data_IF_325579813621
#
_entry.id   IF_325579813621
#
_cell.length_a   1.000
_cell.length_b   1.000
_cell.length_c   1.000
_cell.angle_alpha   90.00
_cell.angle_beta   90.00
_cell.angle_gamma   90.00
#
_symmetry.space_group_name_H-M   'P 1'
#
loop_
_entity.id
_entity.type
_entity.pdbx_description
1 polymer ?
#
# COMPACT_ATOMS: atom_id res chain seq x y z
N UNK A 1 3.12 13.32 18.92
CA UNK A 1 1.88 13.07 17.83
C UNK A 1 2.32 11.47 17.95
N UNK A 2 2.05 10.55 17.69
CA UNK A 2 2.73 9.19 17.08
C UNK A 2 2.05 8.89 15.55
N UNK A 3 2.23 9.90 14.44
CA UNK A 3 1.60 9.77 13.48
C UNK A 3 1.97 8.66 12.77
N UNK A 4 0.93 8.23 11.69
CA UNK A 4 1.24 7.09 10.76
C UNK A 4 1.11 7.82 9.45
N UNK A 5 0.12 8.32 9.31
CA UNK A 5 0.32 9.16 7.72
C UNK A 5 0.65 10.21 7.48
N UNK A 6 1.37 10.35 6.38
CA UNK A 6 2.00 11.49 6.15
C UNK A 6 3.50 11.72 6.24
N UNK A 7 3.98 10.29 6.76
CA UNK A 7 5.20 10.16 7.53
C UNK A 7 5.77 9.20 6.27
N UNK A 8 7.09 9.15 6.53
CA UNK A 8 8.26 8.38 5.34
C UNK A 8 7.88 7.20 5.84
N UNK A 9 8.10 6.11 5.18
CA UNK A 9 7.78 4.59 4.85
C UNK A 9 8.46 3.84 5.69
N UNK A 10 10.20 3.96 5.83
CA UNK A 10 11.16 3.50 6.26
C UNK A 10 11.28 3.97 7.64
N UNK A 11 10.79 4.97 7.92
CA UNK A 11 10.92 5.87 9.38
C UNK A 11 9.89 5.05 10.12
N UNK A 12 8.18 4.31 9.34
CA UNK A 12 6.78 3.65 10.07
C UNK A 12 7.78 2.42 10.27
N UNK A 13 8.20 1.97 9.48
CA UNK A 13 8.75 0.49 9.48
C UNK A 13 9.35 -0.03 10.44
N UNK A 14 10.49 1.20 10.67
CA UNK A 14 11.91 1.35 12.23
C UNK A 14 11.03 1.20 13.17
N UNK A 15 10.05 2.18 13.39
CA UNK A 15 9.29 2.50 14.27
C UNK A 15 8.15 1.18 15.09
N UNK A 16 7.65 0.85 14.55
CA UNK A 16 6.80 -0.27 14.38
C UNK A 16 7.68 -1.36 15.11
N UNK A 17 9.15 -1.78 14.47
CA UNK A 17 9.84 -3.02 14.52
C UNK A 17 9.05 -4.01 14.44
N UNK A 18 8.47 -4.38 14.09
CA UNK A 18 7.40 -5.64 14.13
C UNK A 18 8.06 -7.15 13.41
N UNK A 19 9.32 -6.91 13.01
CA UNK A 19 10.19 -7.77 12.08
C UNK A 19 9.51 -8.35 10.67
N UNK A 20 8.38 -7.26 10.23
CA UNK A 20 7.86 -6.96 8.91
C UNK A 20 9.04 -6.24 8.08
N UNK A 21 9.19 -5.59 6.93
CA UNK A 21 9.39 -4.77 5.80
C UNK A 21 8.36 -4.25 5.56
N UNK A 22 7.37 -4.07 5.48
CA UNK A 22 6.19 -3.50 5.77
C UNK A 22 5.29 -2.65 6.78
N UNK A 23 4.74 -1.64 7.03
CA UNK A 23 3.82 -0.83 7.57
C UNK A 23 2.83 -1.77 8.37
N UNK A 24 2.77 -2.33 9.17
CA UNK A 24 1.01 -2.95 9.90
C UNK A 24 -0.21 -2.71 9.27
N UNK A 25 -0.27 -1.34 8.93
CA UNK A 25 -1.53 -0.84 8.15
C UNK A 25 -1.50 -1.60 7.22
N UNK A 26 -0.38 -1.59 6.37
CA UNK A 26 -0.35 -2.27 4.80
C UNK A 26 -0.47 -3.64 5.09
N UNK A 27 -0.03 -4.75 6.06
CA UNK A 27 0.07 -5.72 6.13
C UNK A 27 -0.79 -6.26 6.23
N UNK A 28 -1.87 -5.88 7.60
CA UNK A 28 -2.97 -5.99 7.78
C UNK A 28 -4.11 -5.86 7.12
N UNK A 29 -3.96 -4.93 6.07
CA UNK A 29 -4.96 -4.38 5.15
C UNK A 29 -5.13 -5.33 4.27
N UNK A 30 -3.63 -5.74 3.44
CA UNK A 30 -3.79 -6.52 2.51
C UNK A 30 -4.33 -8.05 2.77
N UNK A 31 -3.76 -8.45 4.08
CA UNK A 31 -3.91 -9.58 4.60
C UNK A 31 -5.20 -10.14 4.50
N UNK A 32 -6.23 -9.11 5.43
CA UNK A 32 -7.58 -9.34 5.14
C UNK A 32 -8.27 -9.00 3.60
N UNK A 33 -7.65 -8.15 2.93
CA UNK A 33 -8.29 -8.45 1.45
C UNK A 33 -8.19 -9.44 0.76
N UNK A 34 -7.40 -9.72 0.96
CA UNK A 34 -7.04 -11.44 1.00
C UNK A 34 -7.53 -12.66 1.03
N UNK A 35 -7.62 -12.58 2.34
CA UNK A 35 -8.76 -13.34 3.45
C UNK A 35 -10.60 -13.72 2.73
N UNK A 36 -10.85 -12.19 2.04
CA UNK A 36 -12.27 -12.35 2.18
C UNK A 36 -12.98 -11.41 1.10
N UNK A 37 -12.06 -11.05 0.40
CA UNK A 37 -12.55 -9.57 -0.55
C UNK A 37 -12.06 -9.92 -2.31
N UNK A 38 -11.54 -11.44 -2.25
CA UNK A 38 -11.22 -11.70 -3.70
C UNK A 38 -12.39 -11.80 -4.58
N UNK A 39 -13.51 -11.97 -4.33
CA UNK A 39 -14.80 -12.33 -4.94
C UNK A 39 -15.65 -11.27 -4.77
N UNK A 40 -15.24 -9.80 -4.16
CA UNK A 40 -16.05 -9.21 -3.87
C UNK A 40 -16.01 -8.26 -4.99
N UNK A 41 -17.31 -7.60 -5.86
CA UNK A 41 -17.55 -6.87 -6.84
C UNK A 41 -16.51 -5.45 -6.95
N UNK A 42 -15.88 -4.83 -7.45
CA UNK A 42 -15.20 -3.81 -7.56
C UNK A 42 -13.72 -3.56 -6.18
N UNK A 43 -13.41 -4.30 -5.86
CA UNK A 43 -12.35 -4.19 -4.59
C UNK A 43 -11.25 -3.40 -5.33
N UNK A 44 -10.76 -1.96 -4.73
CA UNK A 44 -9.80 -1.17 -4.91
C UNK A 44 -10.78 -0.18 -5.72
N UNK A 45 -11.67 -0.43 -6.09
CA UNK A 45 -12.34 0.52 -7.15
C UNK A 45 -13.65 1.63 -6.93
N UNK A 46 -14.04 0.36 -5.56
CA UNK A 46 -15.55 0.74 -5.03
C UNK A 46 -15.24 1.64 -3.86
N UNK A 47 -15.96 2.52 -3.29
CA UNK A 47 -15.44 3.48 -2.15
C UNK A 47 -16.54 2.95 -0.80
N UNK A 48 -16.11 3.04 0.22
CA UNK A 48 -16.76 2.16 1.15
C UNK A 48 -17.20 3.51 2.15
N UNK A 49 -17.99 3.40 3.12
CA UNK A 49 -18.27 5.04 3.55
C UNK A 49 -16.75 5.69 4.57
N UNK A 50 -16.81 7.01 4.09
CA UNK A 50 -16.14 7.78 4.58
C UNK A 50 -15.89 8.28 5.66
N UNK A 51 -17.74 8.32 6.52
CA UNK A 51 -17.69 8.76 8.19
C UNK A 51 -16.44 6.68 8.56
N UNK A 52 -16.75 5.86 8.20
CA UNK A 52 -16.08 4.65 8.86
C UNK A 52 -14.51 4.23 8.28
N UNK A 53 -14.29 4.91 6.91
CA UNK A 53 -13.06 5.01 6.67
C UNK A 53 -12.16 6.38 7.77
N UNK A 54 -12.20 7.23 8.45
CA UNK A 54 -11.92 8.39 9.15
C UNK A 54 -11.85 7.57 10.62
N UNK A 55 -12.83 6.83 11.33
CA UNK A 55 -12.60 5.82 12.45
C UNK A 55 -11.99 5.10 12.33
N UNK A 56 -11.43 4.26 10.73
CA UNK A 56 -10.50 3.12 11.17
C UNK A 56 -9.25 3.82 10.60
N UNK A 57 -9.00 4.51 10.27
CA UNK A 57 -7.69 5.63 10.47
C UNK A 57 -7.41 6.03 12.09
N UNK A 58 -8.45 6.48 12.10
CA UNK A 58 -7.74 7.55 13.52
C UNK A 58 -7.33 6.12 14.25
N UNK A 59 -8.32 4.89 14.45
CA UNK A 59 -7.96 3.51 14.77
C UNK A 59 -6.31 2.85 14.94
N UNK A 60 -5.88 3.16 13.29
CA UNK A 60 -4.44 3.38 13.04
C UNK A 60 -3.52 4.15 13.56
N UNK A 61 -3.41 5.33 13.33
CA UNK A 61 -2.90 6.68 13.85
C UNK A 61 -3.06 6.20 15.87
N UNK A 62 -3.78 5.56 16.13
CA UNK A 62 -3.64 5.64 17.77
C UNK A 62 -2.86 4.21 18.38
N UNK A 63 -3.37 3.34 17.50
CA UNK A 63 -2.31 1.99 17.55
C UNK A 63 -2.64 0.84 16.89
N UNK A 64 -1.82 1.23 15.51
CA UNK A 64 -1.85 0.18 14.33
C UNK A 64 -2.08 -1.55 14.90
N UNK A 65 -1.27 -2.13 16.11
CA UNK A 65 -1.29 -3.03 16.57
C UNK A 65 -2.85 -3.81 16.93
N UNK A 66 -3.83 -2.46 17.87
CA UNK A 66 -4.49 -3.28 18.41
C UNK A 66 -6.02 -3.20 17.72
N UNK A 67 -5.29 -2.51 16.21
CA UNK A 67 -6.65 -2.68 15.09
C UNK A 67 -6.70 -3.82 14.44
N UNK A 68 -8.09 -4.62 14.72
CA UNK A 68 -8.44 -5.53 14.13
C UNK A 68 -9.92 -5.09 12.94
N UNK A 69 -9.32 -5.82 11.76
CA UNK A 69 -10.07 -5.64 10.78
C UNK A 69 -11.13 -6.95 10.16
N UNK A 70 -11.05 -7.65 11.36
CA UNK A 70 -12.44 -8.61 11.52
C UNK A 70 -13.80 -8.12 10.40
N UNK A 71 -14.78 -9.03 9.97
CA UNK A 71 -15.68 -8.88 9.71
C UNK A 71 -16.71 -8.30 10.62
N UNK A 72 -16.81 -8.54 12.02
CA UNK A 72 -17.01 -7.78 13.37
C UNK A 72 -16.90 -6.80 13.28
N UNK A 73 -15.49 -6.22 13.40
CA UNK A 73 -15.59 -4.81 13.95
C UNK A 73 -15.84 -4.04 12.25
N UNK A 74 -15.24 -4.74 11.38
CA UNK A 74 -15.33 -4.02 10.12
C UNK A 74 -15.78 -4.47 8.84
N UNK A 75 -17.23 -4.73 9.15
CA UNK A 75 -17.77 -5.60 7.74
C UNK A 75 -17.55 -5.16 6.46
N UNK A 76 -17.57 -3.92 5.95
CA UNK A 76 -17.59 -3.43 4.72
C UNK A 76 -15.88 -3.39 4.14
N UNK A 77 -15.47 -4.22 3.24
CA UNK A 77 -14.58 -4.10 3.45
C UNK A 77 -13.36 -3.23 1.67
N UNK A 78 -14.41 -2.57 1.39
CA UNK A 78 -14.34 -0.96 0.41
C UNK A 78 -13.98 0.05 1.80
N UNK A 79 -14.39 0.39 2.88
CA UNK A 79 -13.41 1.15 4.02
C UNK A 79 -12.24 0.82 4.05
N UNK A 80 -11.89 -0.45 4.40
CA UNK A 80 -10.28 -1.31 4.26
C UNK A 80 -9.74 -0.90 3.36
N UNK A 81 -9.81 -1.49 2.41
CA UNK A 81 -9.38 -0.85 0.52
C UNK A 81 -9.39 0.53 0.75
N UNK A 82 -10.35 1.55 1.13
CA UNK A 82 -10.00 2.62 0.87
C UNK A 82 -8.69 3.62 1.51
N UNK A 83 -8.85 2.74 3.20
CA UNK A 83 -7.87 3.53 4.33
C UNK A 83 -6.54 2.63 3.52
N UNK A 84 -5.86 1.71 3.11
CA UNK A 84 -4.98 1.32 2.61
C UNK A 84 -4.79 2.79 1.17
N UNK A 85 -5.59 2.72 0.85
CA UNK A 85 -5.39 3.98 -0.68
C UNK A 85 -4.63 5.19 -0.07
N UNK A 86 -5.61 5.64 0.76
CA UNK A 86 -5.30 6.77 1.81
C UNK A 86 -3.85 7.00 2.51
N UNK A 87 -3.52 5.84 3.25
CA UNK A 87 -2.22 5.40 3.30
C UNK A 87 -1.17 5.88 2.40
N UNK A 88 -1.23 5.19 1.33
CA UNK A 88 -0.31 4.99 0.35
C UNK A 88 -0.22 6.68 -0.61
N UNK A 89 -1.69 7.09 -0.83
CA UNK A 89 -1.28 8.39 -1.57
C UNK A 89 -1.00 9.62 -0.13
N UNK A 90 -0.57 9.53 1.19
CA UNK A 90 -0.01 9.93 1.52
C UNK A 90 0.78 9.87 1.89
N UNK A 91 1.58 9.17 1.27
CA UNK A 91 3.40 8.75 1.69
C UNK A 91 4.19 10.62 1.22
N UNK A 92 4.75 10.61 2.19
CA UNK A 92 5.39 11.97 1.89
C UNK A 92 6.28 11.91 0.03
N UNK A 93 6.85 11.16 -0.15
CA UNK A 93 6.99 10.23 -1.09
C UNK A 93 6.23 9.19 -1.52
N UNK A 94 6.12 9.06 -3.15
CA UNK A 94 5.21 8.10 -4.12
C UNK A 94 6.14 6.95 -3.52
N UNK A 95 5.25 5.36 -3.53
CA UNK A 95 5.69 4.50 -3.62
C UNK A 95 6.87 4.12 -4.67
N UNK A 96 6.50 4.66 -5.87
CA UNK A 96 7.34 4.54 -6.87
C UNK A 96 8.14 6.06 -7.05
N UNK A 97 9.04 6.40 -6.61
CA UNK A 97 9.76 7.43 -6.39
C UNK A 97 9.83 8.13 -7.73
N UNK A 98 9.92 9.54 -7.16
CA UNK A 98 9.76 10.37 -9.12
C UNK A 98 10.82 10.25 -9.57
N UNK A 99 12.12 9.68 -9.59
CA UNK A 99 13.01 9.22 -10.20
C UNK A 99 12.62 7.86 -10.59
N UNK A 100 12.41 6.92 -10.43
CA UNK A 100 12.26 5.82 -10.72
C UNK A 100 10.76 5.60 -11.89
N UNK A 101 9.84 6.28 -10.97
CA UNK A 101 8.68 7.12 -11.78
C UNK A 101 8.96 7.27 -13.63
N UNK A 102 9.56 8.05 -13.40
CA UNK A 102 10.24 8.85 -14.82
C UNK A 102 11.09 7.51 -16.08
N UNK A 103 11.71 6.58 -15.15
CA UNK A 103 12.92 5.72 -15.66
C UNK A 103 12.08 4.50 -16.02
N UNK A 104 10.67 4.34 -15.44
CA UNK A 104 9.65 3.38 -15.92
C UNK A 104 8.82 3.78 -16.68
N UNK A 105 8.30 4.92 -17.12
CA UNK A 105 7.61 5.56 -18.38
C UNK A 105 8.92 5.24 -19.49
N UNK A 106 10.14 5.45 -19.67
CA UNK A 106 11.01 5.65 -19.94
C UNK A 106 11.18 4.13 -20.68
N UNK A 107 11.54 3.29 -20.08
CA UNK A 107 11.40 2.09 -19.98
C UNK A 107 10.05 1.30 -20.66
N UNK A 108 8.61 1.94 -20.55
CA UNK A 108 7.38 1.26 -20.92
C UNK A 108 7.71 1.70 -22.14
N UNK A 109 8.20 2.96 -23.17
CA UNK A 109 8.45 3.18 -24.11
C UNK A 109 9.31 2.60 -24.91
N UNK A 110 10.08 1.71 -24.64
CA UNK A 110 11.10 1.12 -25.28
C UNK A 110 10.79 -0.16 -25.10
N UNK A 111 9.70 -0.99 -24.62
CA UNK A 111 9.19 -2.15 -24.78
C UNK A 111 8.93 -2.88 -26.13
N UNK A 112 9.94 -3.79 -26.19
CA UNK A 112 9.52 -4.42 -27.76
C UNK A 112 8.38 -5.33 -27.25
N UNK A 113 7.48 -5.22 -28.35
CA UNK A 113 6.38 -6.10 -28.27
C UNK A 113 6.56 -7.51 -28.81
N UNK A 114 7.85 -7.95 -29.42
CA UNK A 114 8.39 -9.23 -29.79
C UNK A 114 9.25 -9.79 -28.78
N UNK A 115 9.56 -8.83 -27.84
CA UNK A 115 10.51 -9.56 -26.62
C UNK A 115 9.85 -9.40 -25.12
N UNK A 116 8.60 -9.99 -24.74
CA UNK A 116 7.91 -9.60 -23.02
C UNK A 116 9.34 -10.34 -22.49
N UNK A 117 10.57 -11.07 -22.20
CA UNK A 117 10.95 -11.55 -21.40
C UNK A 117 12.22 -10.44 -21.15
N UNK A 118 12.49 -9.39 -21.92
CA UNK A 118 13.49 -8.79 -21.94
C UNK A 118 12.71 -7.34 -21.90
N UNK A 119 11.35 -7.01 -21.88
CA UNK A 119 10.60 -6.09 -21.34
C UNK A 119 10.50 -6.66 -20.01
N UNK A 120 10.09 -8.19 -19.91
CA UNK A 120 10.40 -7.63 -18.07
C UNK A 120 11.31 -7.57 -17.51
N UNK A 121 12.02 -8.53 -17.70
CA UNK A 121 13.71 -8.17 -16.87
C UNK A 121 14.22 -6.14 -16.81
N UNK A 122 13.92 -5.48 -17.93
CA UNK A 122 14.21 -4.01 -17.73
C UNK A 122 13.35 -3.76 -16.70
N UNK A 123 12.81 -4.09 -16.48
CA UNK A 123 11.14 -3.21 -15.67
C UNK A 123 11.45 -3.99 -13.87
N UNK A 124 11.86 -5.41 -14.00
CA UNK A 124 12.82 -5.81 -12.91
C UNK A 124 13.71 -4.91 -12.03
N UNK A 125 15.29 -4.57 -13.00
CA UNK A 125 15.96 -3.96 -12.79
C UNK A 125 15.99 -2.84 -12.33
N UNK A 126 14.29 -1.81 -13.03
CA UNK A 126 14.11 -0.47 -12.21
C UNK A 126 13.80 -0.52 -11.30
N UNK A 127 12.54 -1.61 -10.80
CA UNK A 127 12.43 -1.72 -9.23
C UNK A 127 13.50 -2.38 -8.75
N UNK A 128 14.29 -2.92 -8.43
CA UNK A 128 15.67 -3.19 -7.79
C UNK A 128 16.41 -1.92 -7.65
N UNK A 129 15.89 -1.19 -7.71
CA UNK A 129 16.88 0.61 -7.73
C UNK A 129 15.57 1.08 -6.34
N UNK A 130 14.45 0.97 -6.60
CA UNK A 130 13.66 1.21 -5.56
C UNK A 130 14.58 1.34 -4.33
N UNK A 131 14.02 2.07 -2.85
CA UNK A 131 14.29 2.31 -1.79
C UNK A 131 13.99 0.73 -1.19
N UNK A 132 15.28 0.21 0.10
CA UNK A 132 14.78 -0.89 0.75
C UNK A 132 13.26 -0.71 1.24
N UNK A 133 12.56 0.12 1.57
CA UNK A 133 11.44 0.26 2.03
C UNK A 133 10.32 0.18 1.41
N UNK A 134 10.89 0.29 -0.34
CA UNK A 134 10.03 0.50 -1.09
C UNK A 134 9.79 -0.61 -1.93
N UNK A 135 10.49 -1.33 -1.71
CA UNK A 135 11.05 -2.83 -2.64
C UNK A 135 9.97 -3.78 -1.93
#
# INVERSE_FOLDING_TARGET
KNALFGVDLETIILRENSGLNVPLLVHKCVQEVERRALDTVGIYRLCGSARRKAMLRESFENNAQMVDLSPENVSDIHVVTGVLKDYLRELPEPLFTNALYQMLLDALSVRLPCDPEGSAKLMLSILECLPSANQ
#
